data_IF_261076112261
#
_entry.id   IF_261076112261
#
_cell.length_a   1.000
_cell.length_b   1.000
_cell.length_c   1.000
_cell.angle_alpha   90.00
_cell.angle_beta   90.00
_cell.angle_gamma   90.00
#
_symmetry.space_group_name_H-M   'P 1'
#
loop_
_entity.id
_entity.type
_entity.pdbx_description
1 polymer ?
#
# COMPACT_ATOMS: atom_id res chain seq x y z
N UNK A 1 7.53 26.00 -15.23
CA UNK A 1 8.93 26.74 -15.37
C UNK A 1 8.10 28.37 -15.26
N UNK A 2 7.69 28.75 -14.06
CA UNK A 2 7.57 30.55 -14.13
C UNK A 2 9.00 31.30 -13.50
N UNK A 3 9.40 32.16 -14.31
CA UNK A 3 10.43 33.21 -14.30
C UNK A 3 9.95 34.56 -13.74
N UNK A 4 10.22 34.90 -12.27
CA UNK A 4 10.09 35.94 -12.23
C UNK A 4 10.97 37.03 -12.81
N UNK A 5 10.60 37.83 -13.56
CA UNK A 5 10.95 38.47 -13.97
C UNK A 5 10.65 39.91 -13.61
N UNK A 6 11.59 40.87 -12.71
CA UNK A 6 11.46 41.90 -12.38
C UNK A 6 10.73 42.44 -10.95
N UNK A 7 11.63 41.71 -9.67
CA UNK A 7 10.55 41.91 -8.54
C UNK A 7 11.79 41.75 -7.62
N UNK A 8 12.58 42.47 -6.15
CA UNK A 8 12.92 42.30 -5.09
C UNK A 8 12.22 41.56 -4.29
N UNK A 9 11.31 40.91 -4.43
CA UNK A 9 10.37 40.34 -3.37
C UNK A 9 10.98 38.44 -3.31
N UNK A 10 10.90 37.94 -1.82
CA UNK A 10 10.97 36.67 -1.77
C UNK A 10 10.17 36.06 -2.51
N UNK A 11 10.45 34.56 -2.90
CA UNK A 11 9.92 33.58 -3.31
C UNK A 11 8.49 33.28 -2.47
N UNK A 12 7.46 33.31 -2.78
CA UNK A 12 5.86 33.20 -2.18
C UNK A 12 5.85 32.22 -1.31
N UNK A 13 6.49 32.24 0.15
CA UNK A 13 6.23 31.03 1.04
C UNK A 13 5.00 30.87 0.89
N UNK A 14 4.27 30.04 0.86
CA UNK A 14 2.32 29.75 1.25
C UNK A 14 3.13 29.87 2.80
N UNK A 15 2.00 31.39 3.11
CA UNK A 15 1.55 31.42 4.33
C UNK A 15 1.20 30.87 4.92
N UNK A 16 2.05 29.61 6.38
CA UNK A 16 1.33 28.55 7.15
C UNK A 16 0.58 29.65 8.02
N UNK A 17 0.52 30.86 8.04
CA UNK A 17 -0.63 30.86 9.16
C UNK A 17 -2.32 30.55 9.75
N UNK A 18 -2.59 30.23 8.06
CA UNK A 18 -3.74 29.65 8.01
C UNK A 18 -3.80 28.43 8.63
N UNK A 19 -3.10 27.65 9.09
CA UNK A 19 -2.96 26.34 9.79
C UNK A 19 -3.03 26.53 11.36
N UNK A 20 -2.54 28.00 11.78
CA UNK A 20 -2.41 28.28 13.08
C UNK A 20 -3.94 27.76 13.68
N UNK A 21 -5.48 27.94 13.07
CA UNK A 21 -6.47 27.64 13.51
C UNK A 21 -6.70 25.75 13.63
N UNK A 22 -5.53 24.95 13.01
CA UNK A 22 -5.67 23.71 12.69
C UNK A 22 -5.07 23.38 13.70
N UNK A 23 -3.69 23.87 14.26
CA UNK A 23 -2.51 23.67 15.55
C UNK A 23 -3.19 23.69 17.17
N UNK A 24 -4.44 25.46 16.88
CA UNK A 24 -4.65 25.37 18.16
C UNK A 24 -6.10 25.04 18.00
N UNK A 25 -6.71 24.49 17.69
CA UNK A 25 -8.13 23.30 17.64
C UNK A 25 -8.21 22.36 18.71
N UNK A 26 -9.14 22.42 19.84
CA UNK A 26 -9.43 21.79 21.31
C UNK A 26 -8.95 20.11 20.72
N UNK A 27 -8.97 19.48 19.61
CA UNK A 27 -9.40 18.48 19.17
C UNK A 27 -7.86 18.09 19.13
N UNK A 28 -7.14 18.11 17.47
CA UNK A 28 -5.91 18.13 17.99
C UNK A 28 -5.01 18.36 18.84
N UNK A 29 -5.19 19.69 19.61
CA UNK A 29 -4.65 19.56 21.19
C UNK A 29 -4.57 18.07 22.06
N UNK A 30 -5.77 18.21 22.06
CA UNK A 30 -6.03 16.99 23.11
C UNK A 30 -5.35 15.04 22.08
N UNK A 31 -5.44 15.50 21.15
CA UNK A 31 -4.73 14.13 20.35
C UNK A 31 -3.20 14.08 20.73
N UNK A 32 -2.65 15.33 20.28
CA UNK A 32 -1.02 15.95 20.38
C UNK A 32 -0.60 15.50 21.92
N UNK A 33 -1.51 15.52 23.16
CA UNK A 33 -1.34 15.24 24.66
C UNK A 33 -1.31 13.68 24.91
N UNK A 34 -2.10 13.08 24.03
CA UNK A 34 -1.85 11.86 24.08
C UNK A 34 -1.05 10.68 23.55
N UNK A 35 -0.47 11.42 22.23
CA UNK A 35 0.78 10.80 21.27
C UNK A 35 2.04 10.71 21.73
N UNK A 36 2.39 9.72 22.10
CA UNK A 36 3.80 10.15 21.87
C UNK A 36 4.79 10.62 20.91
N UNK A 37 5.24 11.50 20.95
CA UNK A 37 5.97 11.79 19.68
C UNK A 37 7.62 11.38 20.04
N UNK A 38 8.14 10.86 18.81
CA UNK A 38 9.31 10.26 18.46
C UNK A 38 10.27 10.99 19.76
N UNK A 39 10.98 10.21 20.32
CA UNK A 39 11.95 11.32 21.47
C UNK A 39 13.27 11.71 20.31
N UNK A 40 13.85 12.60 21.17
CA UNK A 40 14.88 13.44 20.62
C UNK A 40 15.83 12.08 19.63
N UNK A 41 16.73 13.18 18.61
CA UNK A 41 17.42 11.67 17.96
C UNK A 41 18.31 11.26 19.09
N UNK A 42 18.46 11.46 20.10
CA UNK A 42 19.41 10.46 21.00
C UNK A 42 18.89 9.72 21.84
N UNK A 43 17.76 10.12 21.92
CA UNK A 43 16.79 8.96 22.80
C UNK A 43 16.21 8.28 21.73
N UNK A 44 15.59 8.58 20.85
CA UNK A 44 15.48 7.39 19.36
C UNK A 44 16.76 6.16 19.10
N UNK A 45 17.66 7.00 19.40
CA UNK A 45 18.96 5.67 19.14
C UNK A 45 18.87 4.79 20.03
N UNK A 46 18.82 4.89 21.20
CA UNK A 46 18.93 4.21 22.63
C UNK A 46 17.35 3.28 22.26
N UNK A 47 16.22 4.24 21.95
CA UNK A 47 15.21 3.17 21.68
C UNK A 47 15.46 2.25 20.86
N UNK A 48 16.19 2.38 19.15
CA UNK A 48 16.29 1.76 18.45
C UNK A 48 17.51 0.42 18.95
N UNK A 49 18.96 0.78 19.52
CA UNK A 49 19.49 0.51 19.74
C UNK A 49 18.73 -1.38 21.12
N UNK A 50 18.35 -0.69 22.04
CA UNK A 50 17.78 -1.19 23.05
C UNK A 50 16.43 -2.53 22.27
N UNK A 51 16.02 -2.00 21.02
CA UNK A 51 15.01 -3.05 20.72
C UNK A 51 15.22 -3.76 19.34
N UNK A 52 16.65 -3.38 18.46
CA UNK A 52 17.13 -4.19 17.45
C UNK A 52 17.92 -5.34 18.01
N UNK A 53 17.93 -6.26 17.30
CA UNK A 53 18.32 -7.70 17.11
C UNK A 53 19.40 -7.59 15.61
N UNK A 54 20.44 -7.70 15.49
CA UNK A 54 21.33 -8.29 14.41
C UNK A 54 20.91 -9.27 14.34
N UNK A 55 20.89 -9.27 12.71
CA UNK A 55 19.97 -10.86 11.70
C UNK A 55 21.66 -11.16 11.39
N UNK A 56 21.83 -12.19 11.97
CA UNK A 56 23.25 -13.13 11.58
C UNK A 56 23.07 -13.03 10.22
N UNK A 57 23.49 -12.42 8.84
CA UNK A 57 23.96 -12.81 7.99
C UNK A 57 25.22 -13.74 7.28
N UNK A 58 24.77 -14.58 6.74
CA UNK A 58 25.98 -15.25 6.59
C UNK A 58 25.64 -16.95 5.83
N UNK A 59 24.27 -17.69 6.91
CA UNK A 59 23.54 -19.24 6.84
C UNK A 59 23.48 -19.33 5.40
N UNK A 60 23.93 -20.31 4.45
CA UNK A 60 23.74 -20.91 3.11
C UNK A 60 22.36 -20.91 3.26
N UNK A 61 21.45 -20.24 3.09
CA UNK A 61 19.65 -20.99 2.87
C UNK A 61 19.39 -20.96 1.70
N UNK A 62 18.88 -22.24 1.18
CA UNK A 62 18.71 -23.19 -0.34
C UNK A 62 17.71 -22.14 -0.57
N UNK A 63 17.14 -21.16 -0.15
CA UNK A 63 16.09 -20.29 -1.02
C UNK A 63 16.60 -19.70 -1.90
N UNK A 64 16.01 -20.38 -3.24
CA UNK A 64 16.18 -19.97 -4.89
C UNK A 64 14.97 -18.76 -5.30
N UNK A 65 14.00 -18.85 -4.79
CA UNK A 65 12.87 -18.85 -5.54
C UNK A 65 11.97 -17.54 -4.11
N UNK A 66 11.17 -16.29 -4.80
CA UNK A 66 10.47 -15.36 -3.47
C UNK A 66 9.35 -14.95 -4.77
N UNK A 67 8.42 -15.53 -4.25
CA UNK A 67 6.78 -15.18 -4.58
C UNK A 67 6.64 -13.43 -3.60
N UNK A 68 6.49 -12.71 -4.23
CA UNK A 68 5.19 -11.69 -3.56
C UNK A 68 3.94 -11.42 -3.97
N UNK A 69 3.08 -11.18 -3.03
CA UNK A 69 2.21 -11.49 -3.68
C UNK A 69 1.34 -9.93 -3.44
N UNK A 70 0.70 -9.29 -3.51
CA UNK A 70 -0.26 -8.08 -2.87
C UNK A 70 -1.09 -8.43 -3.61
N UNK A 71 -2.74 -7.14 -3.18
CA UNK A 71 -3.56 -7.22 -3.35
C UNK A 71 -4.46 -5.80 -3.41
N UNK A 72 -5.41 -5.96 -3.96
CA UNK A 72 -6.59 -4.54 -4.08
C UNK A 72 -7.57 -5.42 -3.42
N UNK A 73 -8.83 -4.71 -2.70
CA UNK A 73 -9.96 -4.75 -2.88
C UNK A 73 -10.93 -3.67 -3.30
N UNK A 74 -12.41 -3.36 -4.57
CA UNK A 74 -12.86 -2.46 -4.29
C UNK A 74 -14.20 -3.19 -4.26
N UNK A 75 -15.68 -2.00 -3.36
CA UNK A 75 -16.51 -2.27 -3.63
C UNK A 75 -17.18 -1.53 -4.86
N UNK A 76 -18.08 -1.87 -5.71
CA UNK A 76 -18.27 -0.61 -6.62
C UNK A 76 -20.15 -1.36 -6.69
N UNK A 77 -20.88 -0.22 -6.41
CA UNK A 77 -22.56 0.21 -6.64
C UNK A 77 -22.74 -0.41 -7.99
N UNK A 78 -23.50 -1.45 -8.16
CA UNK A 78 -23.84 -1.53 -9.94
C UNK A 78 -24.96 -1.18 -10.12
N UNK A 79 -25.82 -0.36 -9.33
CA UNK A 79 -27.00 0.54 -9.64
C UNK A 79 -26.66 2.23 -9.15
N UNK A 80 -26.30 2.87 -9.91
CA UNK A 80 -26.88 4.62 -9.23
C UNK A 80 -28.02 4.72 -8.51
N UNK A 81 -29.20 4.08 -8.71
CA UNK A 81 -30.11 4.63 -8.28
C UNK A 81 -30.22 3.63 -7.07
N UNK A 82 -29.96 2.51 -6.86
CA UNK A 82 -29.71 1.98 -5.65
C UNK A 82 -28.81 1.36 -4.91
N UNK A 83 -27.99 2.09 -4.29
CA UNK A 83 -26.86 2.56 -3.30
C UNK A 83 -26.66 1.13 -2.91
N UNK A 84 -26.98 0.53 -2.49
CA UNK A 84 -27.54 -1.13 -1.41
C UNK A 84 -26.83 -2.09 -2.49
N UNK A 85 -26.59 -1.93 -3.53
CA UNK A 85 -26.56 -3.17 -4.36
C UNK A 85 -24.99 -2.92 -4.91
N UNK A 86 -24.49 -3.68 -4.71
CA UNK A 86 -22.59 -3.66 -4.28
C UNK A 86 -22.65 -5.25 -5.09
N UNK A 87 -20.97 -4.84 -5.90
CA UNK A 87 -20.30 -5.99 -6.28
C UNK A 87 -18.69 -6.09 -5.37
N UNK A 88 -18.13 -6.85 -5.00
CA UNK A 88 -16.60 -6.56 -4.71
C UNK A 88 -15.83 -7.46 -5.43
N UNK A 89 -14.70 -6.50 -5.80
CA UNK A 89 -13.47 -6.77 -6.71
C UNK A 89 -12.82 -6.95 -6.02
N UNK A 90 -11.75 -8.12 -6.10
CA UNK A 90 -10.59 -8.73 -5.87
C UNK A 90 -9.78 -8.91 -6.73
N UNK A 91 -8.54 -7.88 -6.88
CA UNK A 91 -7.31 -8.05 -7.09
C UNK A 91 -5.99 -8.28 -6.85
N UNK A 92 -5.66 -9.68 -7.09
CA UNK A 92 -4.21 -9.80 -6.77
C UNK A 92 -3.02 -10.20 -7.80
N UNK A 93 -2.00 -9.61 -7.39
CA UNK A 93 -1.01 -9.69 -8.23
C UNK A 93 0.08 -10.62 -7.35
N UNK A 94 0.38 -11.23 -8.37
CA UNK A 94 2.02 -12.32 -8.16
C UNK A 94 3.38 -11.75 -8.89
N UNK A 95 4.19 -11.59 -8.19
CA UNK A 95 5.65 -11.49 -8.81
C UNK A 95 6.78 -12.47 -8.23
N UNK A 96 6.65 -13.36 -9.42
CA UNK A 96 7.89 -14.04 -8.97
C UNK A 96 9.53 -13.48 -9.38
N UNK A 97 10.21 -13.93 -8.55
CA UNK A 97 11.90 -13.36 -8.31
C UNK A 97 12.63 -14.51 -8.28
N UNK A 98 13.63 -14.54 -9.22
CA UNK A 98 14.70 -15.41 -8.35
C UNK A 98 15.73 -14.67 -7.27
N UNK A 99 15.83 -15.13 -6.39
CA UNK A 99 16.66 -14.92 -5.42
C UNK A 99 18.29 -14.11 -5.52
N UNK A 100 19.12 -14.87 -6.99
CA UNK A 100 20.13 -14.27 -7.66
C UNK A 100 19.87 -12.73 -8.28
N UNK A 101 18.31 -12.70 -8.58
CA UNK A 101 18.29 -11.31 -9.69
C UNK A 101 18.01 -10.31 -8.68
N UNK A 102 17.89 -10.50 -7.08
CA UNK A 102 17.30 -9.81 -6.41
C UNK A 102 18.45 -9.18 -5.94
N UNK A 103 19.49 -9.87 -5.69
CA UNK A 103 21.07 -10.21 -5.25
C UNK A 103 21.71 -8.87 -6.35
N UNK A 104 21.57 -9.35 -7.80
CA UNK A 104 22.12 -8.69 -8.69
C UNK A 104 21.50 -7.04 -8.61
N UNK A 105 20.51 -7.16 -7.93
CA UNK A 105 19.65 -5.74 -8.15
C UNK A 105 19.58 -4.95 -6.65
N UNK A 106 20.04 -5.26 -5.75
CA UNK A 106 20.67 -4.65 -4.47
C UNK A 106 21.80 -3.94 -4.49
N UNK A 107 23.17 -5.12 -5.44
CA UNK A 107 24.01 -4.05 -5.83
C UNK A 107 24.15 -2.62 -6.63
N UNK A 108 22.88 -2.15 -7.37
CA UNK A 108 22.71 -1.35 -7.77
C UNK A 108 22.81 -0.22 -6.64
N UNK A 109 22.75 1.10 -7.07
CA UNK A 109 22.87 2.25 -6.14
C UNK A 109 21.63 2.77 -6.75
N UNK A 110 20.74 2.46 -7.72
CA UNK A 110 19.63 3.11 -8.16
C UNK A 110 18.81 1.57 -9.06
N UNK A 111 17.35 1.63 -8.36
CA UNK A 111 16.62 0.85 -9.02
C UNK A 111 16.38 1.60 -10.48
N UNK A 112 16.45 1.55 -12.05
CA UNK A 112 15.89 1.83 -12.87
C UNK A 112 14.62 1.32 -13.45
N UNK A 113 13.34 2.32 -13.73
CA UNK A 113 12.09 1.68 -14.19
C UNK A 113 12.38 0.59 -15.02
N UNK A 114 13.43 0.67 -16.80
CA UNK A 114 13.78 -0.96 -17.27
C UNK A 114 14.35 -1.68 -16.77
N UNK A 115 15.13 -1.56 -15.37
CA UNK A 115 15.69 -3.00 -14.85
C UNK A 115 14.37 -3.80 -14.51
N UNK A 116 13.21 -2.99 -13.92
CA UNK A 116 12.08 -3.51 -13.69
C UNK A 116 11.08 -4.13 -14.47
N UNK A 117 11.49 -4.02 -15.83
CA UNK A 117 10.46 -4.68 -16.82
C UNK A 117 11.32 -5.99 -16.87
N UNK A 118 12.58 -6.23 -16.32
CA UNK A 118 13.21 -7.80 -16.48
C UNK A 118 12.08 -9.24 -15.50
N UNK A 119 11.50 -8.07 -14.49
CA UNK A 119 10.70 -8.47 -13.37
C UNK A 119 8.82 -8.01 -13.66
N UNK A 120 8.82 -7.84 -14.80
CA UNK A 120 7.38 -7.90 -14.95
C UNK A 120 6.18 -8.90 -15.09
N UNK A 121 6.77 -10.05 -15.04
CA UNK A 121 5.66 -11.11 -15.27
C UNK A 121 4.77 -11.18 -13.78
N UNK A 122 4.08 -10.51 -14.19
CA UNK A 122 2.79 -10.05 -12.81
C UNK A 122 1.54 -11.10 -13.40
N UNK A 123 1.60 -12.19 -12.19
CA UNK A 123 0.17 -12.87 -12.36
C UNK A 123 -0.84 -11.92 -11.99
N UNK A 124 -1.80 -11.68 -12.32
CA UNK A 124 -2.79 -10.94 -11.90
C UNK A 124 -3.88 -11.86 -12.15
N UNK A 125 -4.50 -12.33 -10.91
CA UNK A 125 -6.05 -12.73 -10.76
C UNK A 125 -6.68 -12.29 -10.02
N UNK A 126 -8.19 -12.03 -10.40
CA UNK A 126 -9.49 -11.33 -10.22
C UNK A 126 -10.41 -11.99 -9.86
N UNK A 127 -11.03 -11.68 -8.90
CA UNK A 127 -12.35 -12.56 -8.27
C UNK A 127 -13.18 -11.64 -8.15
N UNK A 128 -14.36 -11.47 -8.53
CA UNK A 128 -15.77 -10.77 -8.41
C UNK A 128 -16.38 -11.73 -7.80
N UNK A 129 -17.16 -10.96 -6.35
CA UNK A 129 -18.40 -11.31 -6.08
C UNK A 129 -19.23 -11.04 -5.57
N UNK A 130 -20.85 -10.68 -5.49
CA UNK A 130 -21.69 -10.08 -5.30
C UNK A 130 -21.79 -10.06 -3.51
N UNK A 131 -21.49 -8.97 -3.13
CA UNK A 131 -21.90 -8.53 -1.75
C UNK A 131 -22.60 -8.10 -1.08
N UNK A 132 -23.94 -7.35 -2.05
CA UNK A 132 -25.09 -6.94 -1.42
C UNK A 132 -25.91 -6.63 -2.18
N UNK A 133 -27.28 -7.26 -2.17
CA UNK A 133 -28.47 -7.13 -2.79
C UNK A 133 -28.21 -7.88 -4.19
N UNK A 134 -27.49 -8.29 -4.22
CA UNK A 134 -26.87 -8.83 -5.27
C UNK A 134 -26.88 -10.18 -5.39
N UNK A 135 -27.09 -11.20 -6.26
CA UNK A 135 -27.07 -12.92 -6.42
C UNK A 135 -26.51 -13.52 -7.82
N UNK A 136 -25.53 -14.29 -7.32
CA UNK A 136 -25.63 -14.97 -8.48
C UNK A 136 -26.32 -15.93 -8.96
N UNK A 137 -26.77 -16.13 -10.20
CA UNK A 137 -27.90 -17.06 -10.68
C UNK A 137 -29.37 -16.99 -9.73
N UNK A 138 -29.28 -16.04 -9.14
CA UNK A 138 -30.65 -16.26 -8.33
C UNK A 138 -30.42 -17.07 -6.97
N UNK A 139 -29.22 -17.81 -6.75
CA UNK A 139 -28.98 -18.17 -5.46
C UNK A 139 -29.21 -17.52 -4.01
N UNK A 140 -28.81 -17.93 -3.51
CA UNK A 140 -28.77 -17.68 -1.86
C UNK A 140 -27.49 -16.93 -1.68
N UNK A 141 -27.58 -15.98 -0.92
CA UNK A 141 -26.91 -14.92 -0.61
C UNK A 141 -25.10 -16.00 -0.51
N UNK A 142 -25.33 -17.24 0.23
CA UNK A 142 -24.63 -17.95 0.64
C UNK A 142 -23.71 -18.27 -0.05
N UNK A 143 -24.27 -18.87 -0.93
CA UNK A 143 -23.95 -19.74 -2.25
C UNK A 143 -23.58 -18.84 -3.66
N UNK A 144 -24.09 -17.80 -3.76
CA UNK A 144 -23.90 -16.20 -4.46
C UNK A 144 -21.92 -15.78 -3.83
N UNK A 145 -21.59 -16.18 -2.68
CA UNK A 145 -20.44 -15.72 -2.02
C UNK A 145 -19.38 -16.96 -2.80
N UNK A 146 -20.22 -18.15 -1.92
CA UNK A 146 -19.62 -19.44 -2.14
C UNK A 146 -18.63 -20.27 -3.04
N UNK A 147 -19.77 -20.01 -4.36
CA UNK A 147 -19.33 -20.25 -5.85
C UNK A 147 -18.40 -19.85 -5.99
N UNK A 148 -18.13 -18.43 -6.44
CA UNK A 148 -17.29 -17.88 -7.25
C UNK A 148 -15.82 -17.96 -6.58
N UNK A 149 -15.71 -18.07 -5.08
CA UNK A 149 -14.19 -18.43 -4.50
C UNK A 149 -14.16 -20.43 -5.02
N UNK A 150 -14.66 -21.09 -4.64
CA UNK A 150 -14.52 -22.31 -5.20
C UNK A 150 -14.19 -21.93 -6.55
N UNK A 151 -14.74 -21.72 -7.53
CA UNK A 151 -14.17 -21.63 -8.95
C UNK A 151 -13.10 -20.96 -8.92
N UNK A 152 -12.76 -19.53 -8.10
CA UNK A 152 -11.15 -18.78 -8.32
C UNK A 152 -10.06 -19.72 -7.92
N UNK A 153 -10.05 -20.96 -7.19
CA UNK A 153 -9.36 -21.70 -6.36
C UNK A 153 -9.61 -23.18 -7.06
N UNK A 154 -9.68 -23.35 -8.27
CA UNK A 154 -10.24 -24.65 -8.95
C UNK A 154 -10.08 -24.72 -10.49
N UNK A 155 -10.02 -22.99 -10.73
CA UNK A 155 -8.71 -22.68 -12.25
C UNK A 155 -7.66 -22.85 -12.52
#
# INVERSE_FOLDING_TARGET
MSYNAKGNRPFEWASKSQHTHVINDPSVQNLMKRCKFPSTNEESKNDVLEHSIEINTGASRDVTTIIAVDGGYTEVTVRKNYPSSKVAFFQFGGLEFSLDDLKQLGDYPFIHPEKMEKFKKLARFKLAIPTKATSLDSLSMVDSVRIPIIEFFNE
#
